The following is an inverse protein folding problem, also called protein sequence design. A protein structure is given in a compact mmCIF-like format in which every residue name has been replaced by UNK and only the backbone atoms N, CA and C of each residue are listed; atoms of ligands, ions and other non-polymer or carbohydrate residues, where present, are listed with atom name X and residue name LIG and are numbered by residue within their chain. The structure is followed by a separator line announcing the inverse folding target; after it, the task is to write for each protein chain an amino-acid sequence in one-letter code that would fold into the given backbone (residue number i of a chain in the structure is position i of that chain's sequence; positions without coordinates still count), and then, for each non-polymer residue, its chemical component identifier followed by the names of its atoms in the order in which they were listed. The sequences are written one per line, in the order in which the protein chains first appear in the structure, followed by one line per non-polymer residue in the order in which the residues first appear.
data_IF_056962725407
#
_entry.id   IF_056962725407
#
_cell.length_a   1.000
_cell.length_b   1.000
_cell.length_c   1.000
_cell.angle_alpha   90.00
_cell.angle_beta   90.00
_cell.angle_gamma   90.00
#
_symmetry.space_group_name_H-M   'P 1'
#
loop_
_entity.id
_entity.type
_entity.pdbx_description
1 polymer ?
#
# COMPACT_ATOMS: atom_id res chain seq x y z
N UNK A 1 -39.00 86.44 -26.41
CA UNK A 1 -38.24 86.98 -25.07
C UNK A 1 -37.44 85.72 -25.29
N UNK A 2 -35.97 86.34 -25.76
CA UNK A 2 -34.83 85.04 -26.02
C UNK A 2 -34.15 84.72 -24.32
N UNK A 3 -33.92 83.55 -23.86
CA UNK A 3 -33.25 82.83 -22.84
C UNK A 3 -31.58 83.08 -22.99
N UNK A 4 -31.38 84.34 -21.98
CA UNK A 4 -29.90 84.16 -21.57
C UNK A 4 -29.28 83.34 -20.88
N UNK A 5 -28.34 82.39 -21.38
CA UNK A 5 -27.74 81.41 -20.28
C UNK A 5 -26.46 82.29 -20.01
N UNK A 6 -26.08 82.18 -18.76
CA UNK A 6 -24.26 82.89 -18.40
C UNK A 6 -23.27 81.72 -18.95
N UNK A 7 -22.45 82.68 -18.68
CA UNK A 7 -21.14 81.81 -19.31
C UNK A 7 -20.78 81.30 -17.91
N UNK A 8 -20.61 79.94 -18.58
CA UNK A 8 -20.12 79.10 -17.16
C UNK A 8 -18.60 78.89 -17.65
N UNK A 9 -17.63 79.73 -17.19
CA UNK A 9 -16.48 79.82 -16.68
C UNK A 9 -15.38 78.86 -15.55
N UNK A 10 -15.32 77.51 -15.74
CA UNK A 10 -14.79 77.04 -14.99
C UNK A 10 -13.28 76.85 -15.86
N UNK A 11 -12.53 77.53 -16.02
CA UNK A 11 -11.02 77.23 -16.29
C UNK A 11 -10.66 75.86 -15.86
N UNK A 12 -10.94 74.54 -16.25
CA UNK A 12 -9.81 73.14 -16.24
C UNK A 12 -8.69 73.25 -17.02
N UNK A 13 -8.15 73.87 -16.22
CA UNK A 13 -6.54 73.46 -17.14
C UNK A 13 -6.28 72.27 -17.73
N UNK A 14 -6.21 71.95 -18.91
CA UNK A 14 -5.67 70.39 -19.34
C UNK A 14 -4.75 70.63 -19.44
N UNK A 15 -4.21 68.91 -19.46
CA UNK A 15 -3.31 68.68 -18.66
C UNK A 15 -2.15 68.49 -20.09
N UNK A 16 -1.32 68.90 -19.94
CA UNK A 16 -0.08 69.10 -21.02
C UNK A 16 0.42 67.14 -21.40
N UNK A 17 0.91 66.73 -22.59
CA UNK A 17 1.22 65.37 -22.99
C UNK A 17 2.38 65.12 -21.65
N UNK A 18 3.37 66.16 -21.06
CA UNK A 18 4.46 65.79 -20.35
C UNK A 18 4.17 65.36 -18.73
N UNK A 19 2.73 66.06 -18.00
CA UNK A 19 2.36 65.97 -16.88
C UNK A 19 1.49 64.79 -17.20
N UNK A 20 0.88 64.22 -18.28
CA UNK A 20 0.10 62.88 -18.29
C UNK A 20 1.21 61.97 -18.23
N UNK A 21 2.47 62.06 -18.79
CA UNK A 21 3.20 61.17 -18.87
C UNK A 21 3.73 60.88 -17.52
N UNK A 22 4.26 61.67 -17.10
CA UNK A 22 4.70 61.72 -15.36
C UNK A 22 3.55 61.67 -14.26
N UNK A 23 2.64 61.80 -14.44
CA UNK A 23 1.64 61.23 -13.47
C UNK A 23 1.55 59.67 -13.36
N UNK A 24 1.55 58.99 -14.97
CA UNK A 24 1.44 57.32 -15.01
C UNK A 24 2.73 56.67 -14.94
N UNK A 25 4.29 57.51 -15.08
CA UNK A 25 5.16 57.00 -14.29
C UNK A 25 5.26 57.32 -12.86
N UNK A 26 4.45 57.92 -12.08
CA UNK A 26 4.66 58.48 -10.46
C UNK A 26 3.43 56.94 -10.24
N UNK A 27 2.00 57.12 -10.73
CA UNK A 27 1.45 55.71 -10.44
C UNK A 27 1.83 54.61 -10.75
N UNK A 28 3.01 54.33 -11.97
CA UNK A 28 3.42 52.87 -11.92
C UNK A 28 4.58 53.06 -10.62
N UNK A 29 5.22 53.62 -10.45
CA UNK A 29 6.05 53.49 -9.35
C UNK A 29 5.06 53.34 -7.96
N UNK A 30 3.96 53.93 -7.99
CA UNK A 30 3.47 54.14 -6.57
C UNK A 30 2.93 52.46 -6.19
N UNK A 31 2.72 51.78 -7.43
CA UNK A 31 1.79 50.65 -7.68
C UNK A 31 3.02 49.42 -7.56
N UNK A 32 4.58 49.81 -7.63
CA UNK A 32 5.61 48.77 -7.65
C UNK A 32 6.65 49.19 -5.92
N UNK A 33 5.90 50.34 -5.14
CA UNK A 33 5.90 50.14 -4.06
C UNK A 33 5.52 49.46 -2.58
N UNK A 34 5.87 48.63 -2.55
CA UNK A 34 5.32 47.87 -1.35
C UNK A 34 6.02 48.53 -0.05
N UNK A 35 4.34 48.26 0.91
CA UNK A 35 4.46 49.03 2.39
C UNK A 35 5.32 47.80 3.31
N UNK A 36 5.69 48.28 4.43
CA UNK A 36 6.50 47.99 5.44
C UNK A 36 5.09 46.81 6.07
N UNK A 37 3.84 46.97 5.82
CA UNK A 37 2.65 46.10 5.67
C UNK A 37 2.44 44.82 5.13
N UNK A 38 2.80 45.29 3.22
CA UNK A 38 2.50 44.05 2.24
C UNK A 38 4.22 43.48 2.61
N UNK A 39 4.98 43.32 3.33
CA UNK A 39 6.01 42.56 3.80
C UNK A 39 5.71 41.95 4.88
N UNK A 40 5.20 42.63 5.75
CA UNK A 40 4.02 41.57 6.90
C UNK A 40 3.22 40.91 6.46
N UNK A 41 2.33 41.18 5.65
CA UNK A 41 2.12 39.98 5.22
C UNK A 41 2.04 38.98 4.64
N UNK A 42 2.99 39.56 3.95
CA UNK A 42 3.46 38.01 3.00
C UNK A 42 4.54 37.47 3.88
N UNK A 43 5.63 37.98 4.98
CA UNK A 43 5.83 36.77 5.89
C UNK A 43 5.09 36.28 6.58
N UNK A 44 3.97 36.88 7.71
CA UNK A 44 2.76 35.65 7.49
C UNK A 44 2.01 34.77 7.17
N UNK A 45 1.88 35.49 6.06
CA UNK A 45 1.02 34.43 5.06
C UNK A 45 2.49 33.16 5.05
N UNK A 46 3.72 33.46 4.48
CA UNK A 46 5.07 32.74 4.42
C UNK A 46 4.92 31.28 5.81
N UNK A 47 4.96 32.05 6.75
CA UNK A 47 5.07 31.60 7.66
C UNK A 47 3.97 30.13 7.80
N UNK A 48 2.37 30.86 7.95
CA UNK A 48 1.47 29.85 8.22
C UNK A 48 1.59 29.06 7.16
N UNK A 49 1.61 29.02 5.66
CA UNK A 49 2.25 28.23 4.14
C UNK A 49 3.00 27.07 4.99
N UNK A 50 4.15 27.42 5.44
CA UNK A 50 5.12 26.52 5.80
C UNK A 50 4.56 25.77 7.30
N UNK A 51 3.89 26.46 8.32
CA UNK A 51 2.88 25.76 9.38
C UNK A 51 2.00 24.75 8.82
N UNK A 52 1.09 24.88 7.97
CA UNK A 52 0.03 24.02 7.20
C UNK A 52 1.38 22.78 6.87
N UNK A 53 2.29 23.13 5.54
CA UNK A 53 2.69 22.01 5.33
C UNK A 53 3.30 21.09 6.33
N UNK A 54 4.15 21.74 7.10
CA UNK A 54 4.71 20.66 8.45
C UNK A 54 3.52 20.26 9.20
N UNK A 55 2.09 20.47 8.85
CA UNK A 55 1.38 19.70 9.70
C UNK A 55 0.39 18.86 8.71
N UNK A 56 0.62 18.77 7.40
CA UNK A 56 0.49 18.07 6.37
C UNK A 56 1.31 16.93 6.17
N UNK A 57 2.80 16.93 6.18
CA UNK A 57 3.68 16.00 6.34
C UNK A 57 3.76 15.19 7.77
N UNK A 58 3.13 15.68 8.83
CA UNK A 58 3.19 15.01 10.12
C UNK A 58 1.93 14.04 9.70
N UNK A 59 0.97 14.28 9.43
CA UNK A 59 -0.46 13.39 9.02
C UNK A 59 0.13 12.40 8.09
N UNK A 60 0.65 12.82 6.93
CA UNK A 60 0.96 11.78 6.46
C UNK A 60 2.83 11.02 6.57
N UNK A 61 2.60 10.89 7.70
CA UNK A 61 3.93 10.19 7.78
C UNK A 61 3.81 8.94 8.28
N UNK A 62 4.83 7.45 8.26
CA UNK A 62 4.58 6.12 8.92
C UNK A 62 5.69 6.14 9.68
N UNK A 63 5.78 5.06 10.96
CA UNK A 63 6.83 4.87 11.74
C UNK A 63 8.26 4.48 10.63
N UNK A 64 9.04 4.93 11.13
CA UNK A 64 10.64 4.54 10.63
C UNK A 64 11.27 4.76 11.44
N UNK A 65 12.56 3.86 10.91
CA UNK A 65 13.85 3.60 12.38
C UNK A 65 13.06 2.66 13.75
N UNK A 66 13.81 3.30 14.73
CA UNK A 66 13.83 3.74 16.34
C UNK A 66 11.58 4.00 16.41
N UNK A 67 10.92 4.64 15.46
CA UNK A 67 9.44 4.57 15.88
C UNK A 67 8.89 3.19 15.66
N UNK A 68 9.59 2.49 15.00
CA UNK A 68 9.25 1.09 14.49
C UNK A 68 9.43 -0.03 16.14
N UNK A 69 10.13 0.18 16.98
CA UNK A 69 10.71 -0.29 17.69
C UNK A 69 9.87 -0.79 19.09
N UNK A 70 9.97 -1.67 20.16
CA UNK A 70 9.35 -1.73 21.08
C UNK A 70 10.80 -2.02 22.22
N UNK A 71 11.04 -1.23 22.92
CA UNK A 71 12.50 -1.01 23.70
C UNK A 71 12.70 -2.10 24.49
N UNK A 72 11.45 -2.61 24.79
CA UNK A 72 11.33 -3.77 26.12
C UNK A 72 11.58 -4.98 25.10
N UNK A 73 11.17 -5.52 24.07
CA UNK A 73 10.70 -6.43 23.20
C UNK A 73 11.99 -7.32 22.61
N UNK A 74 12.07 -8.79 23.09
CA UNK A 74 13.49 -9.48 23.39
C UNK A 74 12.68 -10.62 21.63
N UNK A 75 13.97 -10.57 21.00
CA UNK A 75 13.55 -11.51 19.78
C UNK A 75 12.96 -12.50 19.87
N UNK A 76 11.86 -13.06 19.31
CA UNK A 76 11.55 -14.36 19.36
C UNK A 76 12.58 -15.52 19.27
N UNK A 77 12.63 -16.52 20.61
CA UNK A 77 13.61 -17.35 20.50
C UNK A 77 13.25 -18.41 19.53
N UNK A 78 14.54 -19.11 19.31
CA UNK A 78 14.33 -20.10 18.16
C UNK A 78 13.47 -21.58 18.37
N UNK A 79 13.09 -22.31 17.45
CA UNK A 79 11.92 -22.88 18.03
C UNK A 79 12.75 -23.85 18.58
N UNK A 80 12.07 -24.57 19.85
CA UNK A 80 12.84 -26.00 20.37
C UNK A 80 12.65 -27.08 19.62
N UNK A 81 12.08 -27.49 18.67
CA UNK A 81 12.30 -28.47 18.02
C UNK A 81 13.14 -27.54 16.25
N UNK A 82 13.76 -28.75 15.78
CA UNK A 82 14.87 -28.12 14.84
C UNK A 82 13.98 -27.81 13.71
N UNK A 83 14.07 -26.69 13.00
CA UNK A 83 13.86 -26.49 11.73
C UNK A 83 13.98 -27.26 10.49
N UNK A 84 12.94 -27.92 9.99
CA UNK A 84 13.19 -29.32 9.08
C UNK A 84 12.83 -29.04 7.61
N UNK A 85 13.78 -29.48 6.62
CA UNK A 85 12.46 -29.70 5.32
C UNK A 85 12.31 -30.82 4.99
N UNK A 86 10.88 -30.40 4.60
CA UNK A 86 9.87 -31.99 5.07
C UNK A 86 9.03 -31.57 3.05
N UNK A 87 9.14 -32.75 3.00
CA UNK A 87 8.24 -33.07 1.80
C UNK A 87 6.60 -32.73 2.10
N UNK A 88 5.98 -31.99 1.00
CA UNK A 88 5.12 -31.49 1.02
C UNK A 88 4.29 -31.98 -0.58
N UNK A 89 2.55 -32.32 0.19
CA UNK A 89 1.89 -32.63 -1.18
C UNK A 89 0.53 -31.31 -1.43
N UNK A 90 0.59 -30.43 -2.09
CA UNK A 90 -0.24 -29.35 -3.00
C UNK A 90 -1.42 -29.49 -3.16
N UNK A 91 -2.87 -28.95 -2.74
CA UNK A 91 -3.82 -29.12 -3.50
C UNK A 91 -4.33 -27.91 -3.84
N UNK A 92 -4.93 -27.34 -4.96
CA UNK A 92 -5.30 -26.41 -5.08
C UNK A 92 -6.53 -26.14 -4.35
N UNK A 93 -6.62 -24.48 -4.43
CA UNK A 93 -7.84 -24.13 -3.63
C UNK A 93 -8.27 -22.45 -3.80
N UNK A 94 -9.13 -22.21 -3.69
CA UNK A 94 -9.20 -20.54 -4.05
C UNK A 94 -8.69 -19.96 -3.08
N UNK A 95 -7.59 -18.92 -3.36
CA UNK A 95 -7.46 -18.16 -2.53
C UNK A 95 -8.15 -17.55 -1.18
N UNK A 96 -9.57 -17.10 -1.52
CA UNK A 96 -10.40 -17.01 -0.77
C UNK A 96 -10.53 -17.72 0.48
N UNK A 97 -10.45 -19.11 0.26
CA UNK A 97 -10.20 -20.13 1.24
C UNK A 97 -9.11 -20.15 1.72
N UNK A 98 -8.18 -20.04 1.53
CA UNK A 98 -6.40 -19.92 2.59
C UNK A 98 -6.70 -18.26 3.21
N UNK A 99 -7.80 -17.44 3.09
CA UNK A 99 -7.54 -16.14 3.43
C UNK A 99 -8.97 -15.72 4.32
N UNK A 100 -10.04 -17.01 4.00
CA UNK A 100 -11.22 -17.02 5.29
C UNK A 100 -10.91 -17.36 6.45
N UNK A 101 -11.82 -18.44 6.99
CA UNK A 101 -11.90 -19.04 8.38
C UNK A 101 -10.74 -19.82 8.84
N UNK A 102 -9.60 -20.20 7.44
CA UNK A 102 -8.33 -20.99 7.79
C UNK A 102 -7.01 -20.18 8.29
N UNK A 103 -7.64 -18.59 8.00
CA UNK A 103 -6.34 -17.55 8.26
C UNK A 103 -5.97 -17.22 9.58
N UNK A 104 -6.21 -17.54 10.47
CA UNK A 104 -6.60 -17.59 11.82
C UNK A 104 -5.15 -18.74 12.54
N UNK A 105 -5.33 -20.20 11.91
CA UNK A 105 -4.99 -21.28 12.15
C UNK A 105 -3.65 -21.70 10.87
N UNK A 106 -3.96 -21.38 9.95
CA UNK A 106 -2.77 -21.88 8.93
C UNK A 106 -1.84 -20.30 8.23
N UNK A 107 -0.70 -20.76 8.30
CA UNK A 107 0.16 -19.81 7.97
C UNK A 107 0.37 -19.73 6.22
N UNK A 108 0.08 -18.60 5.54
CA UNK A 108 -0.23 -18.07 4.58
C UNK A 108 1.08 -17.25 4.13
N UNK A 109 1.55 -17.64 2.49
CA UNK A 109 2.63 -17.45 1.87
C UNK A 109 2.18 -16.61 0.81
N UNK A 110 2.91 -15.62 0.42
CA UNK A 110 3.01 -15.43 -1.08
C UNK A 110 4.38 -15.89 -1.67
N UNK A 111 5.41 -16.24 -0.79
CA UNK A 111 6.65 -16.30 -1.76
C UNK A 111 7.25 -17.44 -3.13
N UNK A 112 6.32 -18.09 -3.35
CA UNK A 112 5.83 -18.56 -4.11
C UNK A 112 6.16 -17.85 -5.53
N UNK A 113 5.41 -16.62 -5.50
CA UNK A 113 5.18 -15.36 -6.71
C UNK A 113 6.56 -15.19 -7.18
N UNK A 114 7.47 -14.83 -5.99
CA UNK A 114 9.00 -14.74 -6.52
C UNK A 114 9.48 -16.08 -7.26
N UNK A 115 9.51 -17.22 -6.38
CA UNK A 115 9.89 -18.70 -6.72
C UNK A 115 9.52 -18.77 -8.05
N UNK A 116 8.49 -18.00 -8.89
CA UNK A 116 7.58 -18.31 -10.06
C UNK A 116 8.23 -17.25 -11.25
N UNK A 117 9.28 -16.35 -10.73
CA UNK A 117 9.71 -15.14 -11.63
C UNK A 117 10.47 -15.92 -12.71
N UNK A 118 11.51 -16.17 -12.53
CA UNK A 118 11.96 -16.88 -13.83
C UNK A 118 11.26 -17.69 -14.92
N UNK A 119 10.23 -18.34 -14.72
CA UNK A 119 9.40 -19.37 -15.13
C UNK A 119 7.97 -18.41 -16.22
N UNK A 120 7.75 -17.21 -15.54
CA UNK A 120 7.02 -16.15 -16.01
C UNK A 120 7.29 -15.73 -17.28
N UNK A 121 5.90 -15.83 -18.37
CA UNK A 121 6.10 -14.99 -19.32
C UNK A 121 6.93 -13.52 -19.13
N UNK A 122 7.45 -12.88 -20.06
CA UNK A 122 7.76 -11.47 -19.74
C UNK A 122 6.85 -10.67 -19.46
N UNK A 123 5.44 -10.95 -19.63
CA UNK A 123 4.17 -9.72 -19.59
C UNK A 123 3.66 -9.83 -18.14
N UNK A 124 3.95 -11.17 -18.02
CA UNK A 124 3.19 -11.73 -16.47
C UNK A 124 4.78 -11.40 -15.55
N UNK A 125 6.12 -11.32 -15.69
CA UNK A 125 6.93 -11.17 -15.07
C UNK A 125 6.95 -9.22 -14.56
N UNK A 126 5.99 -8.84 -15.79
CA UNK A 126 6.30 -6.87 -15.69
C UNK A 126 5.51 -6.94 -14.48
N UNK A 127 3.77 -7.16 -14.62
CA UNK A 127 2.75 -6.79 -13.79
C UNK A 127 3.53 -7.61 -12.08
N UNK A 128 4.25 -8.22 -12.32
CA UNK A 128 4.56 -8.92 -10.49
C UNK A 128 5.70 -8.09 -10.60
N UNK A 129 6.79 -7.49 -11.19
CA UNK A 129 7.66 -6.54 -10.74
C UNK A 129 7.39 -4.58 -10.51
N UNK A 130 6.11 -4.42 -11.02
CA UNK A 130 5.59 -3.13 -11.10
C UNK A 130 4.42 -2.92 -10.47
N UNK A 131 3.32 -4.10 -9.69
CA UNK A 131 2.13 -3.87 -9.59
C UNK A 131 1.32 -4.03 -10.75
N UNK A 132 0.06 -4.48 -10.62
CA UNK A 132 -0.61 -4.32 -11.80
C UNK A 132 -2.46 -5.93 -11.27
N UNK A 133 -2.61 -6.12 -11.99
CA UNK A 133 -3.65 -7.17 -11.98
C UNK A 133 -3.02 -8.54 -12.22
N UNK A 134 -3.49 -9.70 -11.53
CA UNK A 134 -2.75 -11.01 -11.96
C UNK A 134 -4.38 -11.76 -11.24
N UNK A 135 -3.79 -13.16 -12.34
CA UNK A 135 -4.84 -14.56 -11.95
C UNK A 135 -3.59 -15.04 -10.77
N UNK A 136 -4.45 -15.05 -9.70
CA UNK A 136 -4.00 -15.94 -8.36
C UNK A 136 -4.54 -17.63 -8.10
N UNK A 137 -3.93 -18.50 -7.95
CA UNK A 137 -4.27 -19.65 -7.25
C UNK A 137 -3.78 -20.01 -6.13
N UNK A 138 -5.09 -20.16 -4.73
CA UNK A 138 -4.35 -20.95 -4.02
C UNK A 138 -3.71 -22.18 -3.98
N UNK A 139 -2.80 -22.86 -3.09
CA UNK A 139 -2.08 -23.87 -2.95
C UNK A 139 -1.96 -24.23 -1.71
N UNK A 140 -2.63 -25.18 -0.69
CA UNK A 140 -2.72 -25.34 0.59
C UNK A 140 -1.40 -26.71 0.50
N UNK A 141 -0.44 -27.02 1.21
CA UNK A 141 0.77 -27.83 0.78
C UNK A 141 0.41 -28.47 2.47
N UNK A 142 0.27 -29.31 2.69
CA UNK A 142 0.66 -30.61 3.80
C UNK A 142 1.80 -31.19 3.74
N UNK A 143 2.60 -31.17 4.56
CA UNK A 143 3.53 -31.43 5.41
C UNK A 143 3.85 -32.06 6.89
N UNK A 144 5.02 -32.52 7.01
CA UNK A 144 5.27 -33.54 8.61
C UNK A 144 4.71 -32.37 9.97
N UNK A 145 4.43 -31.13 9.95
CA UNK A 145 4.24 -30.63 10.77
C UNK A 145 3.32 -29.28 10.75
N UNK A 146 2.33 -29.45 9.52
CA UNK A 146 1.11 -28.81 9.20
C UNK A 146 0.50 -28.65 7.92
N UNK A 147 0.48 -27.61 7.58
CA UNK A 147 -0.08 -27.28 6.38
C UNK A 147 0.29 -25.58 6.38
N UNK A 148 0.87 -25.16 5.13
CA UNK A 148 1.23 -23.94 4.93
C UNK A 148 0.52 -23.66 3.19
N UNK A 149 -0.19 -22.32 3.48
CA UNK A 149 -0.69 -21.57 2.55
C UNK A 149 -0.27 -20.80 1.59
N UNK A 150 -0.38 -20.80 0.09
CA UNK A 150 0.92 -20.65 -0.62
C UNK A 150 -0.05 -19.94 -1.97
N UNK A 151 0.06 -18.33 -1.98
CA UNK A 151 -0.37 -17.18 -3.78
C UNK A 151 0.63 -18.09 -4.58
N UNK A 152 -0.23 -18.41 -5.79
CA UNK A 152 0.38 -18.74 -6.86
C UNK A 152 -0.07 -17.75 -8.01
N UNK A 153 0.68 -17.25 -8.64
CA UNK A 153 0.26 -16.40 -10.14
C UNK A 153 -0.38 -17.56 -11.23
N UNK A 154 -1.00 -17.46 -11.84
CA UNK A 154 -1.49 -18.07 -12.94
C UNK A 154 -0.94 -17.39 -14.35
N UNK A 155 -0.10 -17.99 -15.16
CA UNK A 155 0.18 -17.29 -16.14
C UNK A 155 -0.41 -17.28 -17.57
N UNK A 156 -1.65 -16.69 -17.73
CA UNK A 156 -2.40 -17.15 -18.98
C UNK A 156 -1.66 -16.37 -20.29
N UNK A 157 -1.11 -15.77 -19.90
CA UNK A 157 0.22 -15.65 -21.34
C UNK A 157 0.64 -16.50 -21.66
N UNK A 158 1.73 -17.82 -20.60
CA UNK A 158 1.69 -18.93 -21.22
C UNK A 158 0.79 -19.74 -21.91
N UNK A 159 -0.56 -19.24 -21.59
CA UNK A 159 -1.73 -20.08 -22.29
C UNK A 159 -1.88 -20.95 -21.05
N UNK A 160 -1.63 -20.94 -19.34
CA UNK A 160 -2.19 -21.27 -18.63
C UNK A 160 -3.97 -21.19 -18.34
N UNK A 161 -4.84 -22.26 -17.69
CA UNK A 161 -6.17 -21.75 -18.19
C UNK A 161 -6.67 -21.65 -16.31
N UNK A 162 -7.04 -20.57 -15.94
CA UNK A 162 -7.52 -20.12 -15.06
C UNK A 162 -8.95 -21.48 -14.38
N UNK A 163 -8.99 -22.01 -13.38
CA UNK A 163 -10.12 -22.41 -12.83
C UNK A 163 -10.47 -21.60 -12.21
N UNK A 164 -12.15 -22.22 -12.44
CA UNK A 164 -13.07 -20.89 -11.76
C UNK A 164 -13.34 -21.32 -10.36
N UNK A 165 -12.97 -22.56 -9.67
CA UNK A 165 -13.36 -23.06 -8.27
C UNK A 165 -11.81 -22.98 -7.71
N UNK A 166 -10.88 -22.55 -8.50
CA UNK A 166 -9.53 -22.55 -7.74
C UNK A 166 -8.29 -21.12 -8.26
N UNK A 167 -9.08 -20.59 -8.74
CA UNK A 167 -8.28 -18.94 -9.28
C UNK A 167 -9.49 -17.98 -9.26
N UNK A 168 -8.75 -16.49 -8.75
CA UNK A 168 -9.32 -15.46 -8.51
C UNK A 168 -8.33 -14.50 -9.57
N UNK A 169 -9.17 -13.45 -9.93
CA UNK A 169 -8.60 -12.12 -9.97
C UNK A 169 -8.14 -11.09 -8.83
N UNK A 170 -7.04 -11.07 -9.18
CA UNK A 170 -6.67 -9.80 -7.75
C UNK A 170 -5.64 -8.64 -8.28
N UNK A 171 -5.67 -7.43 -7.77
CA UNK A 171 -4.72 -6.33 -7.35
C UNK A 171 -3.21 -6.90 -6.87
N UNK A 172 -2.17 -7.17 -7.21
CA UNK A 172 -1.16 -7.14 -6.99
C UNK A 172 -0.31 -5.81 -6.71
N UNK A 173 -0.08 -5.90 -5.49
CA UNK A 173 0.96 -4.37 -4.96
C UNK A 173 2.68 -5.22 -4.82
N UNK A 174 3.46 -4.87 -5.72
CA UNK A 174 4.58 -5.08 -5.73
C UNK A 174 5.69 -4.48 -5.08
N UNK A 175 6.52 -4.61 -4.18
CA UNK A 175 7.29 -4.56 -2.95
C UNK A 175 8.10 -3.16 -3.67
N UNK A 176 7.91 -1.90 -3.11
CA UNK A 176 8.42 -0.53 -3.30
C UNK A 176 8.14 -0.22 -4.13
N UNK A 177 6.35 -0.61 -4.41
CA UNK A 177 5.59 0.02 -5.64
C UNK A 177 4.23 0.20 -5.22
N UNK A 178 3.66 0.92 -5.68
CA UNK A 178 2.18 1.16 -5.10
C UNK A 178 1.17 1.01 -6.23
N UNK A 179 0.19 0.74 -5.99
CA UNK A 179 -1.40 0.70 -7.58
C UNK A 179 -2.70 1.58 -6.96
N UNK A 180 -3.33 2.45 -7.77
CA UNK A 180 -4.39 2.81 -7.96
C UNK A 180 -5.51 2.00 -7.60
N UNK A 181 -6.32 1.51 -6.77
CA UNK A 181 -7.73 1.00 -7.56
C UNK A 181 -9.00 1.41 -6.63
N UNK A 182 -9.74 1.01 -7.29
CA UNK A 182 -11.38 1.68 -6.61
C UNK A 182 -11.62 1.71 -5.36
N UNK A 183 -11.96 3.02 -4.65
CA UNK A 183 -12.02 3.03 -3.68
C UNK A 183 -13.41 2.08 -3.22
N UNK A 184 -14.65 2.03 -3.93
CA UNK A 184 -15.37 1.19 -3.96
C UNK A 184 -15.74 0.69 -5.36
N UNK A 185 -14.99 -0.99 -4.98
CA UNK A 185 -15.06 -1.38 -6.20
C UNK A 185 -16.94 -2.24 -6.77
N UNK A 186 -16.86 -2.13 -7.54
CA UNK A 186 -18.05 -2.87 -8.21
C UNK A 186 -18.00 -4.26 -8.09
N UNK A 187 -18.42 -5.86 -7.21
CA UNK A 187 -18.09 -6.52 -7.47
C UNK A 187 -18.56 -7.66 -8.46
N UNK A 188 -19.24 -7.18 -9.48
CA UNK A 188 -19.74 -7.78 -10.65
C UNK A 188 -18.48 -7.05 -11.71
N UNK A 189 -17.69 -6.39 -11.64
CA UNK A 189 -16.88 -5.97 -12.40
C UNK A 189 -15.49 -5.60 -11.74
N UNK A 190 -14.82 -5.51 -10.69
CA UNK A 190 -13.74 -5.09 -10.36
C UNK A 190 -13.26 -6.09 -9.49
N UNK A 191 -12.07 -6.52 -8.71
CA UNK A 191 -11.84 -7.24 -7.78
C UNK A 191 -11.52 -6.35 -6.62
N UNK A 192 -11.81 -7.45 -5.87
CA UNK A 192 -11.92 -7.72 -3.98
C UNK A 192 -10.88 -7.95 -3.26
N UNK A 193 -9.83 -8.35 -3.84
CA UNK A 193 -8.35 -8.49 -3.59
C UNK A 193 -7.37 -7.63 -3.78
N UNK A 194 -6.27 -7.34 -2.77
CA UNK A 194 -4.56 -6.93 -2.57
C UNK A 194 -4.06 -7.65 -2.45
N UNK A 195 -3.19 -8.52 -2.91
CA UNK A 195 -2.28 -9.52 -2.98
C UNK A 195 -0.70 -8.59 -2.56
N UNK A 196 0.36 -9.00 -2.17
CA UNK A 196 1.42 -8.11 -2.33
C UNK A 196 2.92 -9.38 -1.66
N UNK A 197 4.04 -9.03 -1.74
CA UNK A 197 4.77 -10.03 -0.95
C UNK A 197 4.58 -10.03 0.23
N UNK A 198 5.32 -11.21 0.66
CA UNK A 198 5.74 -11.66 2.04
C UNK A 198 6.01 -10.45 3.08
N UNK A 199 5.63 -10.11 4.44
CA UNK A 199 6.52 -8.81 5.27
C UNK A 199 7.64 -9.80 5.90
N UNK A 200 8.47 -8.34 5.81
CA UNK A 200 9.25 -8.94 6.59
C UNK A 200 10.05 -7.51 6.83
N UNK A 201 9.55 -6.46 8.06
CA UNK A 201 9.61 -5.17 8.14
C UNK A 201 9.13 -4.21 6.86
N UNK A 202 8.64 -4.50 6.40
CA UNK A 202 7.83 -3.78 5.26
C UNK A 202 6.37 -3.00 6.20
N UNK A 203 5.99 -2.44 5.31
CA UNK A 203 4.45 -1.68 5.94
C UNK A 203 3.60 -1.73 4.35
N UNK A 204 1.93 -1.86 4.76
CA UNK A 204 1.39 -1.87 4.33
C UNK A 204 0.39 -0.60 3.86
N UNK A 205 0.06 0.78 3.04
CA UNK A 205 0.05 1.79 3.16
C UNK A 205 -0.99 2.41 2.66
N UNK A 206 -2.00 3.04 2.72
CA UNK A 206 -3.14 3.55 2.37
C UNK A 206 -3.29 4.96 2.09
N UNK A 207 -3.22 5.38 1.06
CA UNK A 207 -3.63 6.93 0.97
C UNK A 207 -5.24 7.12 -0.16
N UNK A 208 -6.26 7.86 0.29
CA UNK A 208 -6.87 8.48 -0.31
C UNK A 208 -6.47 9.47 -1.89
N UNK A 209 -7.06 8.92 -2.72
CA UNK A 209 -5.49 9.43 -3.77
C UNK A 209 -6.89 10.58 -4.92
N UNK A 210 -8.26 10.04 -5.02
CA UNK A 210 -9.06 10.67 -5.60
C UNK A 210 -10.99 10.53 -5.17
N UNK A 211 -11.73 11.13 -5.67
CA UNK A 211 -12.80 10.78 -5.47
C UNK A 211 -13.13 9.23 -5.47
N UNK A 212 -12.90 9.03 -6.50
CA UNK A 212 -13.15 7.19 -6.91
C UNK A 212 -11.91 5.83 -6.68
N UNK A 213 -10.63 6.60 -6.19
CA UNK A 213 -9.54 5.76 -6.00
C UNK A 213 -8.94 5.94 -4.93
N UNK A 214 -8.52 5.01 -4.22
CA UNK A 214 -7.41 5.09 -3.21
C UNK A 214 -5.90 4.22 -3.86
N UNK A 215 -4.86 4.93 -3.83
CA UNK A 215 -3.40 4.39 -3.70
C UNK A 215 -2.95 3.29 -2.55
N UNK A 216 -2.55 2.52 -2.58
CA UNK A 216 -1.90 1.02 -2.03
C UNK A 216 -0.44 1.49 -1.96
N UNK A 217 0.45 0.89 -1.07
CA UNK A 217 1.64 0.87 -0.82
C UNK A 217 1.86 -0.12 -0.38
N UNK A 218 3.34 -1.34 -1.11
CA UNK A 218 3.93 -1.88 -0.17
C UNK A 218 5.61 -1.25 -0.26
N UNK A 219 5.24 -0.45 1.44
CA UNK A 219 6.49 -0.20 1.95
C UNK A 219 7.55 -0.96 2.41
N UNK A 220 9.03 -0.75 1.62
CA UNK A 220 10.09 -1.91 2.04
C UNK A 220 10.57 -1.27 3.44
N UNK A 221 11.00 -2.13 4.35
CA UNK A 221 11.94 -1.46 5.57
C UNK A 221 13.14 -1.14 5.43
N UNK A 222 12.57 -0.10 6.43
CA UNK A 222 14.51 0.80 6.03
C UNK A 222 14.09 1.46 4.97
N UNK A 223 13.14 1.74 4.07
CA UNK A 223 12.96 2.44 2.91
C UNK A 223 11.82 3.45 3.02
N UNK A 224 11.18 3.44 4.11
CA UNK A 224 9.80 4.37 4.13
C UNK A 224 9.75 6.10 4.15
N UNK A 225 10.70 6.58 4.60
CA UNK A 225 11.05 8.15 4.24
C UNK A 225 11.20 8.14 2.42
N UNK A 226 12.05 7.28 1.66
CA UNK A 226 12.30 7.67 0.55
C UNK A 226 11.59 7.00 -0.41
N UNK A 227 10.28 6.14 0.18
CA UNK A 227 8.96 5.54 -0.15
C UNK A 227 7.60 5.78 -0.12
N UNK A 228 7.79 6.69 0.78
CA UNK A 228 6.64 7.17 1.31
C UNK A 228 6.73 8.50 2.21
N UNK A 229 7.28 8.97 3.29
CA UNK A 229 7.01 9.94 3.76
C UNK A 229 7.45 11.16 3.17
N UNK A 230 8.92 11.02 2.54
CA UNK A 230 9.29 12.01 1.59
C UNK A 230 8.60 11.92 0.33
N UNK A 231 7.87 11.34 -0.05
CA UNK A 231 6.95 11.52 -1.19
C UNK A 231 6.37 12.74 -1.01
N UNK A 232 6.28 13.55 -2.18
CA UNK A 232 5.92 15.20 -2.26
C UNK A 232 4.28 15.19 -2.35
N UNK A 233 3.57 14.30 -3.08
CA UNK A 233 1.91 14.10 -3.01
C UNK A 233 1.64 12.73 -2.74
N UNK A 234 0.59 13.43 -1.46
CA UNK A 234 0.08 12.06 -1.08
C UNK A 234 -2.00 12.39 -1.30
N UNK A 235 -1.96 14.34 -2.10
CA UNK A 235 -3.07 14.42 -2.15
C UNK A 235 -4.09 14.23 -1.28
N UNK A 236 -4.85 13.67 -1.08
CA UNK A 236 -5.90 13.49 0.12
C UNK A 236 -5.71 13.24 1.48
N UNK A 237 -4.22 12.48 1.51
CA UNK A 237 -3.71 12.20 2.87
C UNK A 237 -3.82 10.65 3.11
N UNK A 238 -2.71 9.80 3.78
CA UNK A 238 -2.81 8.87 4.77
C UNK A 238 -4.53 8.70 5.11
N UNK A 239 -4.63 7.25 4.70
CA UNK A 239 -6.07 6.65 5.30
C UNK A 239 -5.55 5.87 6.55
N UNK A 240 -4.70 5.14 6.57
CA UNK A 240 -4.43 4.13 7.60
C UNK A 240 -3.10 3.22 6.58
N UNK A 241 -2.86 2.53 7.71
CA UNK A 241 -1.82 1.59 6.86
C UNK A 241 -1.37 0.28 8.18
N UNK A 242 -0.64 -0.39 7.85
CA UNK A 242 -0.26 -1.98 8.78
C UNK A 242 1.28 -1.43 8.96
N UNK A 243 1.60 -1.78 9.79
CA UNK A 243 3.42 -1.16 10.03
C UNK A 243 3.65 -2.87 10.40
N UNK A 244 5.30 -2.04 10.66
CA UNK A 244 6.02 -3.82 11.31
C UNK A 244 5.43 -3.70 12.75
N UNK A 245 5.16 -2.70 13.49
CA UNK A 245 4.64 -2.37 14.87
C UNK A 245 3.17 -3.56 15.19
N UNK A 246 2.72 -3.72 13.70
CA UNK A 246 1.39 -4.45 14.16
C UNK A 246 1.70 -5.90 14.08
N UNK A 247 2.49 -6.68 12.91
CA UNK A 247 2.47 -7.86 12.78
C UNK A 247 3.49 -8.41 13.67
N UNK A 248 4.93 -7.02 13.57
CA UNK A 248 6.25 -7.54 14.16
C UNK A 248 6.11 -7.64 15.48
N UNK A 249 5.14 -8.05 16.44
CA UNK A 249 5.45 -7.88 18.13
C UNK A 249 3.63 -8.54 18.41
N UNK A 250 4.26 -9.30 19.28
CA UNK A 250 3.10 -9.88 19.89
C UNK A 250 3.35 -10.15 21.77
N UNK A 251 2.45 -10.48 22.49
CA UNK A 251 2.37 -10.31 24.34
C UNK A 251 2.39 -12.11 24.58
N UNK A 252 3.38 -12.17 24.93
CA UNK A 252 3.49 -13.46 25.65
C UNK A 252 3.43 -13.91 26.93
N UNK A 253 2.50 -13.41 28.02
CA UNK A 253 2.26 -13.20 29.64
C UNK A 253 2.93 -11.80 29.21
N UNK A 254 3.87 -11.73 30.41
CA UNK A 254 4.47 -10.38 29.88
C UNK A 254 5.70 -9.50 29.87
N UNK A 255 5.93 -10.59 28.96
CA UNK A 255 6.69 -10.38 27.27
C UNK A 255 6.58 -10.15 26.28
N UNK A 256 7.08 -9.05 25.96
CA UNK A 256 6.82 -8.73 24.77
C UNK A 256 7.84 -9.59 23.61
N UNK A 257 7.45 -10.07 22.74
CA UNK A 257 7.85 -10.98 21.65
C UNK A 257 7.96 -10.14 20.29
N UNK A 258 9.29 -9.91 19.79
CA UNK A 258 9.69 -9.54 18.09
C UNK A 258 9.90 -10.50 17.51
N UNK A 259 8.79 -10.90 16.15
CA UNK A 259 9.14 -11.82 15.33
C UNK A 259 9.17 -10.85 14.01
N UNK A 260 9.70 -11.34 13.09
CA UNK A 260 9.96 -10.40 12.13
C UNK A 260 9.11 -11.14 10.43
N UNK A 261 8.32 -12.10 10.39
CA UNK A 261 7.69 -12.54 9.52
C UNK A 261 6.14 -12.52 9.76
N UNK A 262 5.37 -11.69 8.82
CA UNK A 262 4.02 -11.57 8.44
C UNK A 262 3.61 -12.18 7.28
N UNK A 263 2.46 -12.31 6.99
CA UNK A 263 1.78 -12.15 6.04
C UNK A 263 0.87 -11.00 5.90
N UNK A 264 0.45 -10.53 5.00
CA UNK A 264 -0.91 -9.45 5.10
C UNK A 264 -1.79 -9.30 3.22
N UNK A 265 -2.95 -8.69 3.09
CA UNK A 265 -3.40 -8.47 2.03
C UNK A 265 -4.56 -7.66 2.09
N UNK A 266 -5.34 -7.05 1.03
CA UNK A 266 -6.43 -6.57 1.72
C UNK A 266 -7.50 -6.99 0.82
N UNK A 267 -8.91 -6.85 1.66
CA UNK A 267 -10.16 -7.22 0.96
C UNK A 267 -11.33 -6.67 1.16
N UNK A 268 -11.85 -5.92 -0.12
CA UNK A 268 -13.13 -4.99 0.59
C UNK A 268 -14.16 -6.03 0.75
N UNK A 269 -14.79 -5.35 1.89
CA UNK A 269 -16.12 -5.95 2.66
C UNK A 269 -16.76 -5.13 2.00
N UNK A 270 -18.20 -5.84 1.06
CA UNK A 270 -19.12 -5.17 0.47
C UNK A 270 -20.01 -4.77 1.54
N UNK A 271 -20.64 -5.27 2.82
CA UNK A 271 -21.31 -5.13 3.80
C UNK A 271 -21.14 -3.57 3.81
N UNK A 272 -20.01 -3.41 4.74
CA UNK A 272 -19.68 -1.84 5.29
C UNK A 272 -19.35 -0.94 4.30
N UNK A 273 -18.53 -1.41 2.99
CA UNK A 273 -18.36 -0.78 1.74
C UNK A 273 -16.85 -0.35 2.36
N UNK A 274 -16.42 -0.99 2.97
CA UNK A 274 -14.76 -0.35 3.05
C UNK A 274 -14.01 -1.67 2.48
N UNK A 275 -12.58 -1.08 2.23
CA UNK A 275 -10.84 -1.99 2.20
C UNK A 275 -10.78 -2.14 3.68
N UNK A 276 -9.96 -3.38 3.94
CA UNK A 276 -9.67 -3.83 4.72
C UNK A 276 -8.49 -4.76 4.76
N UNK A 277 -7.10 -4.03 5.68
CA UNK A 277 -5.99 -4.98 5.35
C UNK A 277 -5.89 -5.88 6.93
N UNK A 278 -5.94 -7.46 6.49
CA UNK A 278 -5.73 -8.55 7.33
C UNK A 278 -4.47 -8.76 7.24
N UNK A 279 -4.16 -9.40 8.67
CA UNK A 279 -2.62 -9.56 8.70
C UNK A 279 -2.62 -10.78 9.60
N UNK A 280 -1.27 -11.57 9.37
CA UNK A 280 -1.09 -12.94 10.18
C UNK A 280 0.30 -12.18 10.89
N UNK A 281 0.32 -12.93 11.96
CA UNK A 281 1.63 -12.42 13.06
C UNK A 281 2.28 -14.20 12.91
N UNK A 282 3.63 -14.40 11.88
CA UNK A 282 3.78 -15.76 12.02
C UNK A 282 4.95 -15.60 12.67
N UNK A 283 5.23 -16.73 13.65
CA UNK A 283 6.39 -17.30 14.69
C UNK A 283 6.83 -18.95 13.82
N UNK A 284 8.08 -18.17 13.15
CA UNK A 284 8.93 -19.27 12.60
C UNK A 284 8.24 -19.70 11.55
N UNK A 285 7.91 -18.70 10.63
CA UNK A 285 7.14 -19.17 9.45
C UNK A 285 7.66 -19.79 8.45
N UNK A 286 7.14 -20.83 7.77
CA UNK A 286 7.12 -21.54 7.15
C UNK A 286 7.78 -20.99 5.63
N UNK A 287 8.61 -21.61 5.25
CA UNK A 287 9.65 -21.16 3.88
C UNK A 287 9.12 -22.14 2.79
N UNK A 288 7.97 -22.17 1.77
CA UNK A 288 8.53 -22.68 0.78
C UNK A 288 9.48 -22.66 -0.26
N UNK A 289 10.33 -23.70 -0.80
CA UNK A 289 11.01 -23.65 -2.00
C UNK A 289 10.53 -25.06 -3.05
N UNK A 290 10.90 -25.08 -4.19
CA UNK A 290 10.84 -26.07 -5.17
C UNK A 290 9.65 -26.66 -5.14
N UNK A 291 8.32 -25.76 -5.47
CA UNK A 291 7.23 -26.10 -6.16
C UNK A 291 7.45 -26.25 -7.65
N UNK A 292 6.36 -27.58 -6.94
CA UNK A 292 6.56 -28.60 -8.90
C UNK A 292 4.79 -28.93 -9.20
N UNK A 293 4.32 -28.67 -10.64
CA UNK A 293 3.23 -29.65 -10.69
C UNK A 293 3.52 -30.60 -12.15
N UNK A 294 3.24 -31.53 -11.60
CA UNK A 294 3.32 -32.75 -12.54
C UNK A 294 2.22 -32.90 -13.06
N UNK A 295 1.92 -32.54 -14.69
CA UNK A 295 0.99 -32.63 -15.59
C UNK A 295 0.19 -34.24 -14.88
N UNK A 296 -1.24 -33.92 -15.10
CA UNK A 296 -2.16 -34.88 -15.52
C UNK A 296 -2.09 -35.81 -16.51
N UNK A 297 -1.86 -37.07 -16.24
CA UNK A 297 -1.96 -38.40 -17.57
C UNK A 297 -3.13 -38.97 -17.57
N UNK A 298 -3.41 -39.87 -18.20
CA UNK A 298 -4.09 -40.82 -18.65
C UNK A 298 -4.42 -41.57 -17.26
N UNK A 299 -3.33 -41.95 -16.71
CA UNK A 299 -4.07 -42.67 -15.22
C UNK A 299 -3.61 -42.16 -13.72
N UNK A 300 -2.90 -40.51 -14.51
CA UNK A 300 -2.71 -40.35 -12.45
C UNK A 300 -3.68 -38.50 -12.82
N UNK A 301 -4.36 -38.01 -11.76
CA UNK A 301 -4.03 -36.49 -11.62
C UNK A 301 -2.98 -35.65 -11.77
N UNK A 302 -3.10 -34.81 -12.20
CA UNK A 302 -2.23 -33.42 -11.61
C UNK A 302 -1.61 -33.64 -10.16
N UNK A 303 -0.70 -33.91 -9.91
CA UNK A 303 0.10 -33.67 -8.74
C UNK A 303 1.28 -32.51 -8.41
N UNK A 304 0.62 -31.55 -7.32
CA UNK A 304 1.09 -30.53 -7.11
C UNK A 304 2.47 -30.72 -5.40
N UNK A 305 3.46 -30.94 -5.75
CA UNK A 305 4.61 -31.10 -4.85
C UNK A 305 5.48 -29.86 -4.61
N UNK A 306 6.07 -29.69 -3.02
CA UNK A 306 7.38 -28.87 -2.81
C UNK A 306 7.82 -29.01 -1.66
N UNK A 307 9.01 -28.45 -1.13
CA UNK A 307 9.52 -28.81 0.04
C UNK A 307 9.57 -27.48 1.11
N UNK A 308 8.96 -27.64 2.11
CA UNK A 308 8.22 -27.07 3.04
C UNK A 308 9.75 -26.65 4.41
N UNK A 309 10.40 -25.68 4.35
CA UNK A 309 11.13 -25.70 5.55
C UNK A 309 10.28 -24.98 6.92
N UNK A 310 10.25 -26.06 7.65
CA UNK A 310 9.20 -25.79 9.12
C UNK A 310 9.66 -26.46 10.44
N UNK A 311 9.32 -26.39 11.15
CA UNK A 311 9.55 -26.75 12.60
C UNK A 311 8.20 -26.87 13.22
N UNK A 312 7.88 -27.80 14.50
CA UNK A 312 6.56 -28.08 14.88
C UNK A 312 5.86 -26.82 15.80
N UNK A 313 6.71 -26.18 16.20
CA UNK A 313 6.14 -24.70 16.56
C UNK A 313 5.84 -23.53 15.80
N UNK A 314 6.57 -24.15 13.90
CA UNK A 314 5.88 -23.05 12.94
C UNK A 314 4.38 -22.92 12.92
N UNK A 315 3.82 -21.67 13.33
CA UNK A 315 2.61 -21.24 13.33
C UNK A 315 2.28 -19.46 13.15
N UNK A 316 0.96 -19.36 12.95
CA UNK A 316 0.33 -18.03 13.21
C UNK A 316 0.28 -18.16 14.59
N UNK A 317 0.63 -16.79 15.00
CA UNK A 317 -0.01 -16.58 16.53
C UNK A 317 -0.78 -15.77 16.73
N UNK A 318 -1.07 -14.81 16.06
CA UNK A 318 -1.98 -13.73 16.02
C UNK A 318 -2.29 -13.53 14.61
N UNK A 319 -3.83 -12.73 14.43
CA UNK A 319 -4.23 -11.81 13.20
C UNK A 319 -4.74 -11.13 13.57
N UNK A 320 -4.75 -9.28 12.89
CA UNK A 320 -5.11 -8.63 13.08
C UNK A 320 -6.28 -7.74 11.42
N UNK A 321 -6.96 -6.76 11.66
CA UNK A 321 -7.57 -6.28 10.63
C UNK A 321 -7.84 -5.10 11.15
N UNK A 322 -6.85 -4.09 10.32
CA UNK A 322 -7.05 -2.68 9.83
C UNK A 322 -7.98 -1.97 8.72
N UNK A 323 -9.28 -1.16 8.92
CA UNK A 323 -10.41 -1.06 8.62
C UNK A 323 -9.72 0.45 7.94
N UNK A 324 -9.93 0.40 6.59
CA UNK A 324 -9.81 1.60 5.52
C UNK A 324 -10.91 2.58 5.53
N UNK A 325 -11.35 3.10 6.40
CA UNK A 325 -12.71 4.31 6.75
C UNK A 325 -12.64 5.13 5.89
N UNK A 326 -12.88 5.62 4.43
CA UNK A 326 -13.28 6.62 3.86
C UNK A 326 -14.74 6.95 4.08
#
# INVERSE_FOLDING_TARGET
MRYQSAPANTEEAQETTAQRAARQQQERRDELTYSSSDYKRWNDNRDKVVADRKEEEQKNHIHVGEERELPDAILSPMPASRMEMNDAIGKRVLPSDLLGSSFANQPVSAEVVALQMSSLTPTTQKEVKESGELVFSGMQYKHAHGAVGALQVIDTYAGEQPDKNTSQMAYWVAQGKYLDIPKHPDPHRDHLYVFTPNFSGCSFVVDDWSDDLIRVYHVEGGKEDKQYNDVKDHINGLINYMSFRDYGFYQKGSTTIKNITGFAFMRYNTQTRNWEIHYQKQEHAPSISQPTTSAKTLFSSEKHTAKVMASKESRVVETGTIVIKR
#
